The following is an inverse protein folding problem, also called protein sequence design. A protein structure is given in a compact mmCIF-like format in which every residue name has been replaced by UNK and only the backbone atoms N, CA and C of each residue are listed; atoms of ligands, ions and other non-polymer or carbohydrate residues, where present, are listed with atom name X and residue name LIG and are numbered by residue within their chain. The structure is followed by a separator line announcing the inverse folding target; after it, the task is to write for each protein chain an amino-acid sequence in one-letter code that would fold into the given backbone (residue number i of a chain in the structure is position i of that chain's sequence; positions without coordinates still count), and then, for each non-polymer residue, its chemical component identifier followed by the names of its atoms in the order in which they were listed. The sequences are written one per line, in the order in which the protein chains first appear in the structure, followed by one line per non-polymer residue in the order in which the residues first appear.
data_IF_713851293176
#
_entry.id   IF_713851293176
#
_cell.length_a   1.000
_cell.length_b   1.000
_cell.length_c   1.000
_cell.angle_alpha   90.00
_cell.angle_beta   90.00
_cell.angle_gamma   90.00
#
_symmetry.space_group_name_H-M   'P 1'
#
loop_
_entity.id
_entity.type
_entity.pdbx_description
1 polymer ?
#
# COMPACT_ATOMS: atom_id res chain seq x y z
N UNK A 1 -9.24 11.80 -21.86
CA UNK A 1 -8.36 10.87 -21.39
C UNK A 1 -8.64 9.51 -21.74
N UNK A 2 -9.57 9.02 -23.01
CA UNK A 2 -8.99 7.96 -23.93
C UNK A 2 -8.78 8.39 -25.12
N UNK A 3 -7.70 8.93 -25.29
CA UNK A 3 -6.36 8.99 -26.17
C UNK A 3 -5.10 8.77 -25.74
N UNK A 4 -4.56 8.66 -24.63
CA UNK A 4 -3.42 8.32 -23.68
C UNK A 4 -3.17 6.82 -23.63
N UNK A 5 -4.71 6.06 -23.82
CA UNK A 5 -4.71 4.33 -23.89
C UNK A 5 -4.27 3.71 -24.61
N UNK A 6 -4.79 4.52 -26.25
CA UNK A 6 -4.30 4.18 -27.54
C UNK A 6 -2.92 4.05 -27.77
N UNK A 7 -2.12 5.57 -27.41
CA UNK A 7 -0.70 5.43 -27.66
C UNK A 7 0.31 4.30 -26.70
N UNK A 8 -0.54 3.91 -25.54
CA UNK A 8 0.65 2.78 -25.19
C UNK A 8 0.42 1.23 -25.86
N UNK A 9 -1.02 1.34 -26.50
CA UNK A 9 -1.52 0.29 -27.00
C UNK A 9 -0.44 -0.27 -28.33
N UNK A 10 0.12 1.04 -28.94
CA UNK A 10 0.70 0.99 -30.38
C UNK A 10 2.23 0.54 -30.53
N UNK A 11 2.87 0.36 -29.46
CA UNK A 11 4.18 0.45 -28.96
C UNK A 11 4.48 -1.36 -28.79
N UNK A 12 4.00 -1.88 -28.99
CA UNK A 12 4.26 -3.63 -28.58
C UNK A 12 4.60 -4.40 -29.52
N UNK A 13 5.26 -3.85 -31.00
CA UNK A 13 5.53 -5.28 -31.63
C UNK A 13 6.34 -5.90 -31.22
N UNK A 14 6.24 -6.79 -30.06
CA UNK A 14 7.07 -8.10 -29.61
C UNK A 14 7.60 -8.44 -30.99
N UNK A 15 8.94 -8.91 -31.19
CA UNK A 15 9.46 -9.63 -32.21
C UNK A 15 8.87 -10.78 -31.14
N UNK A 16 7.82 -11.60 -31.54
CA UNK A 16 7.58 -12.99 -31.13
C UNK A 16 8.94 -13.99 -31.10
N UNK A 17 10.03 -14.32 -31.00
CA UNK A 17 10.91 -15.18 -30.94
C UNK A 17 9.69 -16.58 -31.16
N UNK A 18 9.75 -16.87 -32.00
CA UNK A 18 8.63 -18.12 -32.04
C UNK A 18 9.79 -19.05 -32.24
N UNK A 19 10.23 -19.55 -31.26
CA UNK A 19 11.45 -20.78 -31.35
C UNK A 19 10.85 -22.17 -31.94
N UNK A 20 10.80 -22.42 -32.96
CA UNK A 20 10.37 -24.10 -33.83
C UNK A 20 11.86 -24.49 -33.68
N UNK A 21 11.03 -26.13 -33.34
CA UNK A 21 12.55 -26.69 -32.76
C UNK A 21 12.76 -28.02 -34.10
N UNK A 22 11.19 -28.33 -35.08
CA UNK A 22 11.67 -28.85 -36.24
C UNK A 22 11.66 -28.17 -37.44
N UNK A 23 12.22 -28.07 -38.38
CA UNK A 23 12.35 -27.33 -39.80
C UNK A 23 12.06 -28.76 -40.55
N UNK A 24 11.01 -28.56 -41.66
CA UNK A 24 10.51 -29.88 -42.47
C UNK A 24 10.90 -28.86 -44.01
N UNK A 25 11.76 -29.00 -44.77
CA UNK A 25 12.02 -28.79 -46.08
C UNK A 25 11.09 -29.10 -47.00
N UNK A 26 10.89 -27.97 -48.11
CA UNK A 26 10.25 -28.43 -49.11
C UNK A 26 11.08 -29.73 -50.21
N UNK A 27 12.27 -29.81 -50.09
CA UNK A 27 12.83 -30.56 -50.18
C UNK A 27 12.64 -31.95 -49.60
N UNK A 28 12.26 -31.94 -48.44
CA UNK A 28 11.40 -32.89 -47.72
C UNK A 28 12.70 -33.53 -46.37
N UNK A 29 13.71 -32.52 -47.04
CA UNK A 29 14.63 -32.83 -45.18
C UNK A 29 14.52 -32.02 -43.83
N UNK A 30 14.40 -32.90 -43.06
CA UNK A 30 13.56 -32.54 -41.49
C UNK A 30 14.85 -32.51 -40.93
N UNK A 31 14.84 -31.01 -40.32
CA UNK A 31 16.12 -30.38 -39.34
C UNK A 31 15.25 -30.97 -38.18
N UNK A 32 15.71 -31.37 -36.71
CA UNK A 32 15.19 -31.14 -35.76
C UNK A 32 16.65 -30.86 -34.46
N UNK A 33 15.99 -30.23 -33.58
CA UNK A 33 17.21 -29.63 -32.05
C UNK A 33 17.64 -28.06 -32.68
N UNK A 34 16.85 -27.44 -33.81
CA UNK A 34 17.41 -26.11 -34.21
C UNK A 34 16.53 -24.93 -33.25
N UNK A 35 17.66 -23.84 -33.65
CA UNK A 35 16.04 -22.72 -33.03
C UNK A 35 16.02 -21.74 -34.29
N UNK A 36 14.73 -21.14 -34.55
CA UNK A 36 14.55 -20.48 -35.43
C UNK A 36 13.89 -19.31 -35.19
N UNK A 37 14.65 -18.32 -35.89
CA UNK A 37 14.40 -16.90 -35.82
C UNK A 37 13.50 -16.44 -37.52
N UNK A 38 12.56 -16.53 -36.60
CA UNK A 38 11.53 -15.68 -38.34
C UNK A 38 11.59 -14.21 -38.63
N UNK A 39 12.57 -13.93 -39.81
CA UNK A 39 12.55 -12.28 -39.97
C UNK A 39 11.49 -12.19 -40.96
N UNK A 40 11.23 -11.54 -41.89
CA UNK A 40 10.62 -10.63 -42.90
C UNK A 40 10.46 -11.64 -44.44
N UNK A 41 11.54 -11.89 -44.32
CA UNK A 41 11.69 -12.46 -46.02
C UNK A 41 12.41 -14.13 -46.03
N UNK A 42 12.96 -14.45 -44.77
CA UNK A 42 13.95 -15.57 -44.16
C UNK A 42 13.44 -16.23 -43.22
N UNK A 43 14.52 -17.37 -43.08
CA UNK A 43 14.35 -18.12 -41.56
C UNK A 43 15.83 -18.60 -41.05
N UNK A 44 16.40 -18.02 -40.14
CA UNK A 44 17.68 -18.12 -39.49
C UNK A 44 17.27 -19.44 -38.89
N UNK A 45 18.36 -20.21 -39.17
CA UNK A 45 18.33 -21.67 -38.40
C UNK A 45 19.73 -21.57 -37.59
N UNK A 46 19.41 -22.02 -36.17
CA UNK A 46 20.46 -21.74 -35.26
C UNK A 46 20.54 -23.38 -34.70
N UNK A 47 22.09 -24.35 -35.57
CA UNK A 47 21.96 -25.47 -35.12
C UNK A 47 22.88 -25.87 -33.32
N UNK A 48 22.37 -26.79 -32.82
CA UNK A 48 23.22 -26.81 -31.83
C UNK A 48 24.84 -26.66 -31.32
N UNK A 49 25.44 -26.91 -32.57
CA UNK A 49 26.84 -26.38 -32.55
C UNK A 49 27.54 -25.13 -33.02
N UNK A 50 26.25 -24.32 -32.58
CA UNK A 50 26.29 -22.42 -32.69
C UNK A 50 26.50 -22.15 -34.49
N UNK A 51 26.36 -23.56 -35.13
CA UNK A 51 26.31 -22.53 -37.14
C UNK A 51 25.45 -22.66 -36.87
N UNK A 52 24.59 -21.28 -37.62
CA UNK A 52 23.94 -20.33 -38.34
C UNK A 52 23.41 -20.66 -39.48
N UNK A 53 22.52 -21.02 -40.19
CA UNK A 53 21.82 -20.60 -41.60
C UNK A 53 20.50 -19.62 -41.97
N UNK A 54 20.74 -19.28 -43.16
CA UNK A 54 19.85 -18.26 -43.50
C UNK A 54 19.13 -18.70 -44.74
N UNK A 55 17.84 -19.24 -44.42
CA UNK A 55 17.12 -19.56 -45.86
C UNK A 55 15.82 -18.88 -46.23
N UNK A 56 15.42 -19.02 -47.38
CA UNK A 56 14.19 -18.11 -47.59
C UNK A 56 13.26 -18.90 -47.22
N UNK A 57 12.11 -18.03 -47.01
CA UNK A 57 10.75 -18.63 -46.55
C UNK A 57 10.00 -19.83 -47.07
N UNK A 58 9.89 -19.17 -48.86
CA UNK A 58 9.73 -20.41 -49.44
C UNK A 58 10.41 -21.82 -49.86
N UNK A 59 11.40 -22.09 -49.29
CA UNK A 59 11.94 -23.18 -49.06
C UNK A 59 11.49 -24.09 -47.66
N UNK A 60 10.50 -23.10 -46.99
CA UNK A 60 10.45 -23.90 -45.53
C UNK A 60 9.23 -24.44 -45.57
N UNK A 61 8.66 -26.08 -45.49
CA UNK A 61 7.57 -26.35 -45.93
C UNK A 61 7.07 -26.18 -44.53
N UNK A 62 7.32 -26.55 -43.22
CA UNK A 62 6.59 -26.33 -42.07
C UNK A 62 7.40 -26.44 -40.74
N UNK A 63 7.46 -25.31 -39.71
CA UNK A 63 7.77 -25.06 -38.46
C UNK A 63 6.96 -25.89 -37.29
N UNK A 64 7.63 -26.54 -36.85
CA UNK A 64 6.93 -27.50 -35.64
C UNK A 64 7.20 -26.76 -34.30
N UNK A 65 6.56 -26.31 -33.20
CA UNK A 65 7.43 -25.27 -31.84
C UNK A 65 7.19 -27.04 -30.77
N UNK A 66 8.52 -27.00 -30.69
CA UNK A 66 8.91 -27.78 -29.49
C UNK A 66 9.47 -27.32 -28.39
N UNK A 67 9.93 -27.90 -27.38
CA UNK A 67 11.10 -27.32 -25.74
C UNK A 67 12.54 -27.85 -26.48
N UNK A 68 13.52 -26.85 -27.20
CA UNK A 68 14.63 -27.23 -27.65
C UNK A 68 15.58 -26.85 -26.33
N UNK A 69 15.72 -29.08 -26.38
CA UNK A 69 16.69 -29.00 -25.06
C UNK A 69 18.56 -29.32 -25.53
N UNK A 70 19.46 -28.22 -25.73
CA UNK A 70 20.87 -28.64 -26.44
C UNK A 70 21.40 -28.92 -25.40
N UNK A 71 21.87 -30.73 -25.82
CA UNK A 71 22.81 -31.36 -24.94
C UNK A 71 23.82 -30.99 -24.34
N UNK A 72 24.86 -30.29 -24.90
CA UNK A 72 26.09 -29.39 -25.03
C UNK A 72 26.12 -28.25 -24.62
N UNK A 73 24.63 -27.49 -23.80
CA UNK A 73 24.61 -26.57 -22.88
C UNK A 73 24.15 -27.18 -21.74
N UNK A 74 23.87 -27.77 -22.04
CA UNK A 74 22.91 -28.50 -20.25
C UNK A 74 24.24 -29.29 -19.47
N UNK A 75 25.20 -30.02 -20.32
CA UNK A 75 26.14 -30.38 -19.98
C UNK A 75 27.16 -29.64 -19.26
N UNK A 76 27.52 -28.62 -20.48
CA UNK A 76 28.21 -27.43 -19.51
C UNK A 76 27.97 -26.40 -18.24
N UNK A 77 26.37 -26.64 -18.34
CA UNK A 77 25.44 -25.83 -16.83
C UNK A 77 26.07 -27.22 -15.77
N UNK A 78 25.82 -28.37 -16.27
CA UNK A 78 25.95 -29.29 -14.80
C UNK A 78 27.37 -28.97 -14.39
N UNK A 79 28.51 -29.41 -15.37
CA UNK A 79 29.73 -29.34 -14.60
C UNK A 79 30.11 -27.40 -14.00
N UNK A 80 29.61 -26.96 -14.55
CA UNK A 80 29.41 -25.59 -13.87
C UNK A 80 28.98 -25.49 -12.75
N UNK A 81 27.76 -25.86 -12.51
CA UNK A 81 27.47 -25.75 -11.11
C UNK A 81 27.50 -26.69 -10.45
N UNK A 82 28.21 -28.05 -10.36
CA UNK A 82 28.69 -28.79 -9.48
C UNK A 82 30.07 -28.27 -9.54
N UNK A 83 30.67 -27.48 -9.67
CA UNK A 83 31.72 -27.21 -9.57
C UNK A 83 31.45 -25.44 -8.65
N UNK A 84 30.53 -24.60 -8.91
CA UNK A 84 30.21 -24.33 -7.93
C UNK A 84 29.32 -24.87 -6.64
N UNK A 85 28.84 -25.73 -6.57
CA UNK A 85 28.06 -26.17 -5.48
C UNK A 85 29.53 -27.04 -4.56
N UNK A 86 30.59 -27.22 -5.09
CA UNK A 86 31.62 -27.64 -4.71
C UNK A 86 32.67 -26.34 -3.72
N UNK A 87 32.55 -25.43 -4.44
CA UNK A 87 33.19 -24.55 -4.15
C UNK A 87 32.09 -23.44 -2.94
N UNK A 88 30.87 -23.52 -3.01
CA UNK A 88 30.28 -23.08 -2.12
C UNK A 88 30.41 -24.03 -0.44
N UNK A 89 30.12 -25.19 -0.99
CA UNK A 89 30.53 -26.14 0.31
C UNK A 89 31.85 -26.15 1.05
N UNK A 90 32.96 -25.78 0.06
CA UNK A 90 34.04 -25.58 0.52
C UNK A 90 34.18 -24.56 1.82
N UNK A 91 33.92 -23.01 1.22
CA UNK A 91 33.87 -22.04 1.74
C UNK A 91 32.75 -22.28 2.84
N UNK A 92 32.04 -23.31 3.00
CA UNK A 92 30.98 -23.04 4.16
C UNK A 92 31.82 -24.16 5.17
N UNK A 93 32.64 -24.91 4.71
CA UNK A 93 33.57 -25.85 6.11
C UNK A 93 34.51 -24.90 6.70
N UNK A 94 34.83 -24.24 5.60
CA UNK A 94 36.12 -23.03 5.90
C UNK A 94 35.36 -22.28 6.99
N UNK A 95 33.84 -21.04 6.44
CA UNK A 95 33.60 -20.52 8.00
C UNK A 95 33.07 -21.17 8.58
N UNK A 96 32.67 -22.34 9.07
CA UNK A 96 32.04 -22.87 9.88
C UNK A 96 33.30 -23.42 10.91
N UNK A 97 34.66 -23.95 10.15
CA UNK A 97 35.78 -24.20 10.71
C UNK A 97 36.08 -22.63 11.66
N UNK A 98 36.40 -21.88 10.84
CA UNK A 98 36.85 -20.39 11.49
C UNK A 98 35.66 -19.95 12.77
N UNK A 99 34.20 -20.01 12.47
CA UNK A 99 33.56 -19.95 13.44
C UNK A 99 33.88 -20.75 14.54
N UNK A 100 34.20 -22.27 14.83
CA UNK A 100 34.12 -22.82 15.45
C UNK A 100 35.48 -22.77 16.27
N UNK A 101 36.58 -22.28 15.62
CA UNK A 101 38.25 -20.97 16.32
C UNK A 101 37.42 -20.35 17.13
N UNK A 102 36.82 -19.19 16.21
CA UNK A 102 36.41 -18.25 17.23
C UNK A 102 35.45 -18.20 18.07
N UNK A 103 34.95 -19.12 18.12
CA UNK A 103 34.18 -19.59 19.25
C UNK A 103 34.89 -20.47 20.54
N UNK A 104 35.85 -21.15 19.93
CA UNK A 104 36.87 -21.79 21.10
C UNK A 104 37.98 -20.84 21.83
N UNK A 105 38.33 -19.71 20.88
CA UNK A 105 39.02 -18.93 21.73
C UNK A 105 38.25 -17.65 22.40
N UNK A 106 37.11 -17.21 22.15
CA UNK A 106 35.83 -17.11 22.69
C UNK A 106 35.62 -17.62 24.10
N UNK A 107 35.44 -18.46 23.73
CA UNK A 107 35.23 -19.66 25.47
C UNK A 107 36.15 -19.92 25.99
N UNK A 108 37.57 -19.55 25.85
CA UNK A 108 38.56 -19.62 26.30
C UNK A 108 38.96 -18.65 27.93
N UNK A 109 38.64 -16.93 26.82
CA UNK A 109 39.04 -15.82 27.66
C UNK A 109 36.93 -15.72 28.42
N UNK A 110 37.29 -16.18 29.52
CA UNK A 110 35.93 -16.64 30.71
C UNK A 110 35.25 -15.07 29.91
N UNK A 111 33.99 -15.48 29.89
CA UNK A 111 32.48 -14.76 30.20
C UNK A 111 32.49 -13.59 30.90
N UNK A 112 31.35 -12.61 28.92
CA UNK A 112 30.98 -11.72 29.51
C UNK A 112 30.17 -11.91 28.05
N UNK A 113 29.95 -12.66 27.37
CA UNK A 113 29.11 -12.83 26.04
C UNK A 113 28.51 -13.97 25.93
N UNK A 114 27.72 -14.70 27.38
CA UNK A 114 26.73 -15.48 26.94
C UNK A 114 25.71 -14.44 26.95
N UNK A 115 25.18 -14.16 25.79
CA UNK A 115 24.01 -13.44 25.55
C UNK A 115 22.36 -13.85 26.51
N UNK A 116 22.54 -12.99 27.49
CA UNK A 116 21.64 -13.68 28.24
C UNK A 116 20.03 -13.59 27.93
N UNK A 117 19.74 -15.05 27.93
CA UNK A 117 17.88 -15.14 27.61
C UNK A 117 16.82 -13.76 27.86
N UNK A 118 17.82 -12.82 29.09
CA UNK A 118 17.12 -12.17 29.31
C UNK A 118 16.85 -10.61 28.75
N UNK A 119 18.16 -10.73 27.92
CA UNK A 119 18.64 -9.24 26.96
C UNK A 119 18.21 -8.99 25.95
N UNK A 120 17.50 -10.25 25.32
CA UNK A 120 16.79 -10.25 23.63
C UNK A 120 15.29 -10.21 23.90
N UNK A 121 14.71 -9.95 24.86
CA UNK A 121 13.05 -9.33 25.19
C UNK A 121 12.75 -7.93 24.47
N UNK A 122 12.48 -8.48 23.13
CA UNK A 122 12.48 -7.06 22.70
C UNK A 122 10.80 -6.52 23.32
N UNK A 123 10.75 -5.63 24.34
CA UNK A 123 9.58 -5.25 24.82
C UNK A 123 8.15 -5.03 23.56
N UNK A 124 7.06 -5.45 23.71
CA UNK A 124 6.06 -5.16 22.54
C UNK A 124 6.16 -3.74 22.14
N UNK A 125 5.51 -3.18 23.18
CA UNK A 125 4.51 -1.92 23.57
C UNK A 125 6.11 -0.92 22.91
N UNK A 126 7.40 -1.05 23.33
CA UNK A 126 8.90 -0.18 22.51
C UNK A 126 8.65 -0.57 21.67
N UNK A 127 8.91 -1.52 20.85
CA UNK A 127 8.38 -1.78 19.63
C UNK A 127 7.52 -1.61 18.56
N UNK A 128 6.48 -1.60 19.20
CA UNK A 128 5.48 -0.67 18.41
C UNK A 128 5.62 0.91 18.64
N UNK A 129 5.79 1.73 19.93
CA UNK A 129 6.14 3.06 19.46
C UNK A 129 6.98 3.32 18.76
N UNK A 130 7.99 2.52 17.99
CA UNK A 130 9.24 2.72 17.14
C UNK A 130 8.47 2.48 15.56
N UNK A 131 7.63 1.96 15.24
CA UNK A 131 6.42 1.40 14.42
C UNK A 131 5.72 2.94 14.01
N UNK A 132 5.64 3.92 15.00
CA UNK A 132 4.79 5.20 15.11
C UNK A 132 5.89 6.60 14.81
N UNK A 133 7.25 6.02 14.49
CA UNK A 133 8.37 7.03 13.55
C UNK A 133 8.44 6.32 12.75
N UNK A 134 7.89 7.92 11.82
CA UNK A 134 8.42 7.99 10.06
C UNK A 134 9.37 7.40 9.60
N UNK A 135 9.77 5.87 8.78
CA UNK A 135 10.71 5.82 7.80
C UNK A 135 11.41 4.54 8.68
N UNK A 136 11.03 4.43 9.93
CA UNK A 136 11.66 3.90 10.75
C UNK A 136 10.94 2.74 11.55
N UNK A 137 10.78 1.10 11.07
CA UNK A 137 9.72 0.27 11.19
C UNK A 137 10.45 -0.83 12.66
N UNK A 138 9.65 -0.96 13.82
CA UNK A 138 10.18 -2.00 14.69
C UNK A 138 10.19 -3.50 14.13
N UNK A 139 10.13 -3.43 12.93
CA UNK A 139 10.30 -4.74 12.36
C UNK A 139 11.89 -4.97 11.97
N UNK A 140 12.20 -3.90 11.71
CA UNK A 140 13.87 -3.93 12.05
C UNK A 140 14.95 -5.20 12.89
N UNK A 141 14.29 -4.63 14.22
CA UNK A 141 14.76 -5.12 15.45
C UNK A 141 14.10 -6.76 15.56
N UNK A 142 13.69 -7.03 14.97
CA UNK A 142 13.05 -8.57 14.66
C UNK A 142 13.71 -9.26 13.66
N UNK A 143 14.66 -8.98 12.95
CA UNK A 143 14.83 -9.45 11.65
C UNK A 143 14.15 -9.75 10.52
N UNK A 144 12.53 -9.04 10.71
CA UNK A 144 11.89 -9.06 9.95
C UNK A 144 11.95 -7.52 8.12
N UNK A 145 13.31 -7.48 8.00
CA UNK A 145 13.84 -7.15 6.92
C UNK A 145 13.06 -6.14 6.41
N UNK A 146 12.69 -7.27 5.51
CA UNK A 146 11.83 -7.06 4.45
C UNK A 146 10.68 -6.58 4.71
N UNK A 147 9.68 -6.88 5.86
CA UNK A 147 8.55 -6.04 6.30
C UNK A 147 9.16 -4.57 6.52
N UNK A 148 10.19 -4.51 7.27
CA UNK A 148 10.35 -3.37 7.57
C UNK A 148 10.44 -2.41 6.43
N UNK A 149 11.34 -3.01 5.45
CA UNK A 149 11.86 -2.26 4.03
C UNK A 149 10.60 -1.30 3.74
N UNK A 150 9.56 -2.68 3.59
CA UNK A 150 7.99 -2.35 2.70
C UNK A 150 7.33 -0.75 3.69
N UNK A 151 7.04 -1.47 4.94
CA UNK A 151 6.80 -0.34 5.50
C UNK A 151 7.24 1.38 5.56
N UNK A 152 8.62 1.30 5.61
CA UNK A 152 9.20 2.46 5.43
C UNK A 152 9.62 2.85 4.71
N UNK A 153 9.10 2.74 3.17
CA UNK A 153 8.91 3.11 2.10
C UNK A 153 7.66 3.73 2.17
N UNK A 154 6.59 3.01 2.16
CA UNK A 154 5.24 3.34 2.93
C UNK A 154 4.86 4.41 3.34
N UNK A 155 5.48 4.33 4.31
CA UNK A 155 5.37 5.64 5.66
C UNK A 155 6.31 6.37 4.80
N UNK A 156 7.45 6.64 4.25
CA UNK A 156 8.11 7.45 3.98
C UNK A 156 7.73 7.98 2.29
N UNK A 157 7.00 7.31 1.20
CA UNK A 157 5.94 8.07 0.07
C UNK A 157 4.84 9.23 1.15
N UNK A 158 4.20 8.57 2.26
CA UNK A 158 3.35 9.43 3.00
C UNK A 158 3.67 10.33 3.88
N UNK A 159 4.69 9.98 4.28
CA UNK A 159 5.29 11.26 4.94
C UNK A 159 5.70 12.17 3.76
N UNK A 160 6.46 12.20 2.67
CA UNK A 160 7.10 12.80 1.39
C UNK A 160 5.44 14.12 0.92
N UNK A 161 4.32 12.35 1.25
CA UNK A 161 3.09 13.47 0.51
C UNK A 161 2.89 14.23 1.32
N UNK A 162 2.62 14.67 2.64
CA UNK A 162 2.15 15.27 3.93
C UNK A 162 2.99 16.25 4.14
N UNK A 163 4.29 16.10 4.03
CA UNK A 163 5.63 17.27 4.20
C UNK A 163 4.95 18.43 2.91
N UNK A 164 4.68 17.89 1.41
CA UNK A 164 4.63 18.44 0.25
C UNK A 164 3.32 19.27 0.17
N UNK A 165 2.23 19.02 1.23
CA UNK A 165 1.39 19.69 1.21
C UNK A 165 1.74 20.50 2.43
N UNK A 166 2.20 20.30 3.65
CA UNK A 166 2.25 21.35 4.39
C UNK A 166 3.58 22.67 3.70
N UNK A 167 4.25 21.96 2.97
CA UNK A 167 5.20 23.47 2.65
C UNK A 167 4.38 23.73 1.12
N UNK A 168 3.43 23.62 0.54
CA UNK A 168 3.31 24.08 -0.52
C UNK A 168 2.62 25.63 -0.65
N UNK A 169 3.23 26.44 -1.23
CA UNK A 169 3.39 27.57 -1.36
C UNK A 169 2.06 28.01 -2.68
N UNK A 170 0.95 28.96 -2.14
CA UNK A 170 -0.04 29.49 -2.29
C UNK A 170 0.64 30.12 -3.17
N UNK A 171 0.25 29.40 -4.89
CA UNK A 171 0.80 30.47 -6.13
C UNK A 171 -0.58 31.36 -6.43
N UNK A 172 -0.79 32.13 -6.32
CA UNK A 172 -1.60 33.67 -6.70
C UNK A 172 -1.71 33.60 -7.94
N UNK A 173 -2.35 33.02 -8.81
CA UNK A 173 -2.84 33.44 -10.53
C UNK A 173 -3.57 34.45 -10.53
N UNK A 174 -3.04 35.40 -11.12
CA UNK A 174 -4.38 36.61 -11.53
C UNK A 174 -5.41 36.43 -12.07
N UNK A 175 -6.45 36.61 -11.27
CA UNK A 175 -7.86 36.55 -11.00
C UNK A 175 -8.24 37.04 -12.75
N UNK A 176 -9.02 37.01 -13.08
CA UNK A 176 -9.77 37.69 -14.68
C UNK A 176 -10.21 39.05 -13.93
N UNK A 177 -11.15 39.01 -12.92
CA UNK A 177 -11.19 40.36 -11.87
C UNK A 177 -9.83 41.43 -11.63
N UNK A 178 -8.66 40.83 -11.65
CA UNK A 178 -7.12 41.85 -11.74
C UNK A 178 -6.78 41.94 -13.06
N UNK A 179 -7.35 41.15 -14.12
CA UNK A 179 -6.62 41.17 -15.28
C UNK A 179 -7.34 42.47 -15.41
N UNK A 180 -9.06 41.78 -15.50
CA UNK A 180 -10.14 42.95 -15.77
C UNK A 180 -9.70 44.60 -15.21
N UNK A 181 -9.05 44.22 -14.08
CA UNK A 181 -8.81 45.63 -13.32
C UNK A 181 -7.36 46.09 -13.43
N UNK A 182 -6.53 45.00 -14.49
CA UNK A 182 -5.59 45.82 -15.01
C UNK A 182 -5.46 46.61 -16.33
N UNK A 183 -6.47 45.87 -17.08
CA UNK A 183 -6.90 46.34 -18.73
C UNK A 183 -7.45 47.86 -18.57
N UNK A 184 -8.36 47.95 -17.39
CA UNK A 184 -9.22 49.33 -17.22
C UNK A 184 -8.09 50.34 -16.04
N UNK A 185 -6.84 50.00 -16.17
CA UNK A 185 -6.00 50.76 -15.19
C UNK A 185 -4.74 50.88 -16.45
N UNK A 186 -4.95 50.36 -17.22
CA UNK A 186 -4.06 51.26 -18.69
C UNK A 186 -4.69 52.16 -18.87
N UNK A 187 -3.29 53.49 -18.93
CA UNK A 187 -4.43 54.93 -19.02
C UNK A 187 -5.15 54.68 -20.23
N UNK A 188 -6.11 55.21 -20.95
CA UNK A 188 -6.74 55.28 -22.41
C UNK A 188 -5.77 55.81 -23.35
N UNK A 189 -4.92 55.21 -24.20
CA UNK A 189 -4.65 55.95 -25.03
C UNK A 189 -5.07 56.69 -26.02
N UNK A 190 -5.15 57.85 -26.03
CA UNK A 190 -6.26 58.63 -26.62
C UNK A 190 -6.08 58.85 -28.19
N UNK A 191 -5.99 57.55 -28.67
CA UNK A 191 -6.05 57.03 -29.93
C UNK A 191 -7.63 57.99 -30.56
N UNK A 192 -7.66 58.85 -31.43
CA UNK A 192 -8.36 59.16 -32.84
C UNK A 192 -9.84 60.00 -32.24
N UNK A 193 -9.93 61.14 -32.89
CA UNK A 193 -11.00 62.26 -32.68
C UNK A 193 -12.36 61.74 -33.23
N UNK A 194 -12.65 59.89 -33.62
CA UNK A 194 -13.73 59.88 -34.42
C UNK A 194 -14.36 58.22 -34.52
N UNK A 195 -14.63 58.09 -33.20
CA UNK A 195 -15.89 57.27 -32.79
C UNK A 195 -17.32 58.20 -32.01
N UNK A 196 -18.02 58.14 -32.64
CA UNK A 196 -19.44 58.70 -32.63
C UNK A 196 -20.38 57.44 -32.09
N UNK A 197 -20.79 57.52 -31.43
CA UNK A 197 -22.13 56.61 -30.64
C UNK A 197 -22.11 55.11 -31.14
N UNK A 198 -21.70 54.98 -29.54
CA UNK A 198 -22.34 53.07 -29.27
C UNK A 198 -21.99 52.39 -27.92
N UNK A 199 -22.18 52.69 -27.12
CA UNK A 199 -22.88 51.97 -25.61
C UNK A 199 -22.01 51.22 -25.86
N UNK A 200 -20.94 50.35 -25.57
CA UNK A 200 -19.84 49.52 -25.70
C UNK A 200 -19.25 49.27 -24.09
N UNK A 201 -19.19 50.67 -23.38
CA UNK A 201 -18.23 50.89 -21.98
C UNK A 201 -18.94 50.23 -21.02
N UNK A 202 -20.39 49.92 -20.60
CA UNK A 202 -20.97 49.60 -19.48
C UNK A 202 -21.53 47.70 -19.60
N UNK A 203 -21.66 47.61 -20.97
CA UNK A 203 -21.92 45.95 -21.28
C UNK A 203 -20.60 44.76 -20.61
N UNK A 204 -19.40 45.54 -20.50
CA UNK A 204 -18.21 45.04 -20.14
C UNK A 204 -17.80 45.14 -19.14
N UNK A 205 -18.33 45.93 -18.18
CA UNK A 205 -18.25 46.28 -17.15
C UNK A 205 -19.12 45.25 -16.12
N UNK A 206 -20.81 45.03 -16.48
CA UNK A 206 -21.86 44.49 -16.09
C UNK A 206 -21.16 42.72 -16.48
N UNK A 207 -20.48 42.35 -17.85
CA UNK A 207 -20.23 40.81 -17.89
C UNK A 207 -19.51 40.34 -16.63
N UNK A 208 -18.16 41.48 -16.40
CA UNK A 208 -16.72 41.70 -15.49
C UNK A 208 -17.11 41.54 -13.89
N UNK A 209 -18.74 41.91 -13.58
CA UNK A 209 -19.00 41.86 -12.19
C UNK A 209 -19.63 40.70 -12.20
N UNK A 210 -20.45 40.25 -13.26
CA UNK A 210 -21.68 39.05 -12.88
C UNK A 210 -21.06 37.85 -12.95
N UNK A 211 -19.07 37.92 -13.75
CA UNK A 211 -17.99 36.93 -13.49
C UNK A 211 -17.71 36.95 -12.28
N UNK A 212 -18.20 37.28 -11.08
CA UNK A 212 -17.44 37.53 -9.68
C UNK A 212 -16.78 36.60 -9.35
N UNK A 213 -15.68 36.96 -8.99
CA UNK A 213 -14.92 35.80 -7.33
C UNK A 213 -14.31 34.71 -8.58
N UNK A 214 -14.23 34.87 -9.42
CA UNK A 214 -13.50 33.28 -9.94
C UNK A 214 -11.49 33.51 -9.27
N UNK A 215 -11.38 32.91 -8.08
CA UNK A 215 -10.16 33.64 -7.66
C UNK A 215 -9.60 31.91 -7.90
N UNK A 216 -8.64 31.99 -9.36
CA UNK A 216 -7.75 30.88 -9.84
C UNK A 216 -7.03 30.47 -8.59
N UNK A 217 -6.89 29.81 -7.38
CA UNK A 217 -5.46 29.46 -6.99
C UNK A 217 -4.82 27.91 -7.14
N UNK A 218 -4.02 27.82 -7.16
CA UNK A 218 -3.05 26.61 -7.48
C UNK A 218 -2.18 26.47 -6.56
N UNK A 219 -1.95 25.18 -6.03
CA UNK A 219 -1.29 25.06 -5.21
C UNK A 219 -0.11 23.93 -5.26
N UNK A 220 1.16 24.30 -5.77
CA UNK A 220 2.10 23.63 -5.87
C UNK A 220 2.59 23.51 -4.63
N UNK A 221 2.82 21.39 -4.91
CA UNK A 221 3.71 21.10 -3.63
C UNK A 221 5.00 21.84 -3.17
N UNK A 222 5.74 22.82 -1.95
CA UNK A 222 6.45 22.91 -1.70
C UNK A 222 7.74 22.28 -1.45
N UNK A 223 7.99 20.72 -2.06
CA UNK A 223 9.07 19.70 -2.08
C UNK A 223 9.36 19.36 -3.46
N UNK A 224 8.14 18.78 -4.15
CA UNK A 224 8.15 18.24 -5.24
C UNK A 224 7.91 19.32 -6.15
N UNK A 225 7.30 20.24 -6.22
CA UNK A 225 7.04 21.29 -7.41
C UNK A 225 6.27 20.43 -8.08
N UNK A 226 5.49 19.33 -7.52
CA UNK A 226 3.99 18.95 -8.26
C UNK A 226 2.66 20.19 -8.04
N UNK A 227 1.87 19.92 -8.95
CA UNK A 227 0.62 20.54 -8.98
C UNK A 227 -0.15 19.73 -7.67
N UNK A 228 -0.48 20.13 -7.09
CA UNK A 228 -1.51 19.51 -5.53
C UNK A 228 -3.21 19.54 -6.13
N UNK A 229 -3.33 20.84 -6.62
CA UNK A 229 -4.81 21.17 -6.61
C UNK A 229 -5.05 22.41 -7.99
N UNK A 230 -5.22 21.39 -8.96
CA UNK A 230 -5.86 22.61 -10.64
C UNK A 230 -6.66 23.06 -9.94
N UNK A 231 -7.45 23.99 -9.51
CA UNK A 231 -9.00 24.36 -10.18
C UNK A 231 -9.58 25.64 -10.19
N UNK A 232 -10.20 26.15 -11.09
CA UNK A 232 -10.64 27.67 -11.72
C UNK A 232 -11.79 27.29 -10.81
N UNK A 233 -12.42 28.46 -10.04
CA UNK A 233 -13.44 27.66 -8.66
C UNK A 233 -13.79 28.88 -8.01
N UNK A 234 -14.96 29.59 -7.28
CA UNK A 234 -14.66 30.22 -6.37
C UNK A 234 -13.79 29.57 -5.07
N UNK A 235 -13.16 30.83 -4.14
CA UNK A 235 -12.47 30.67 -3.33
C UNK A 235 -13.14 29.81 -2.09
N UNK A 236 -14.22 29.15 -1.58
CA UNK A 236 -14.38 28.25 -0.69
C UNK A 236 -14.85 26.91 -1.28
N UNK A 237 -14.94 26.38 -2.75
CA UNK A 237 -14.52 25.85 -3.23
C UNK A 237 -13.14 25.41 -2.96
N UNK A 238 -12.44 26.06 -2.98
CA UNK A 238 -10.56 25.90 -3.63
C UNK A 238 -10.18 25.10 -1.81
N UNK A 239 -10.63 25.74 -0.78
CA UNK A 239 -10.49 25.75 0.27
C UNK A 239 -11.07 24.10 0.90
N UNK A 240 -12.28 23.99 0.28
CA UNK A 240 -12.54 22.75 0.78
C UNK A 240 -11.56 21.82 -0.11
N UNK A 241 -11.60 21.39 -0.83
CA UNK A 241 -10.88 20.01 -1.59
C UNK A 241 -9.20 20.20 -1.42
N UNK A 242 -8.63 21.60 -1.25
CA UNK A 242 -7.29 21.49 0.01
C UNK A 242 -7.51 20.97 1.07
N UNK A 243 -8.46 21.08 1.96
CA UNK A 243 -8.88 20.42 3.47
C UNK A 243 -9.30 19.27 3.26
N UNK A 244 -9.36 18.88 2.00
CA UNK A 244 -10.05 17.17 2.01
C UNK A 244 -9.23 16.60 1.26
N UNK A 245 -8.10 17.04 0.68
CA UNK A 245 -6.86 16.59 0.33
C UNK A 245 -5.67 16.40 1.41
N UNK A 246 -5.49 17.74 1.91
CA UNK A 246 -5.04 17.51 3.35
C UNK A 246 -5.04 16.47 4.19
N UNK A 247 -6.81 16.33 4.64
CA UNK A 247 -7.29 15.64 5.59
C UNK A 247 -6.94 13.93 5.09
N UNK A 248 -7.00 13.55 4.08
CA UNK A 248 -6.63 12.45 3.13
C UNK A 248 -5.08 11.94 3.70
N UNK A 249 -4.64 12.48 3.24
CA UNK A 249 -2.79 12.94 3.28
C UNK A 249 -2.34 12.60 4.81
N UNK A 250 -3.19 13.09 5.48
CA UNK A 250 -2.95 13.01 7.09
C UNK A 250 -3.34 11.72 7.57
N UNK A 251 -4.76 11.10 7.04
CA UNK A 251 -5.20 10.44 7.44
C UNK A 251 -4.09 9.10 6.99
N UNK A 252 -3.72 9.05 5.41
CA UNK A 252 -2.97 8.10 5.03
C UNK A 252 -1.59 8.13 6.07
N UNK A 253 -1.11 8.74 6.26
CA UNK A 253 0.43 8.82 7.24
C UNK A 253 0.11 8.44 8.56
N UNK A 254 -1.35 8.53 9.11
CA UNK A 254 -1.29 8.32 10.30
C UNK A 254 -1.75 6.60 10.41
N UNK A 255 -2.22 6.48 9.41
CA UNK A 255 -2.94 4.87 8.55
C UNK A 255 -1.43 4.23 8.82
N UNK A 256 -0.49 4.52 8.03
CA UNK A 256 0.61 3.81 7.97
C UNK A 256 1.47 3.21 9.05
N UNK A 257 1.50 4.69 9.90
CA UNK A 257 2.37 4.34 11.12
C UNK A 257 1.64 3.47 12.08
N UNK A 258 0.13 3.36 12.25
CA UNK A 258 -0.51 2.66 13.50
C UNK A 258 -0.12 1.04 12.98
N UNK A 259 -0.47 1.27 11.36
CA UNK A 259 0.25 -0.54 10.73
C UNK A 259 1.25 -0.69 11.18
N UNK A 260 2.30 -0.35 11.05
CA UNK A 260 3.79 0.02 11.41
C UNK A 260 3.75 -0.76 12.82
N UNK A 261 3.16 0.24 13.64
CA UNK A 261 3.21 -0.06 15.32
C UNK A 261 3.00 -1.15 15.57
N UNK A 262 1.76 -1.61 14.77
CA UNK A 262 1.06 -2.59 15.21
C UNK A 262 1.94 -3.99 14.86
N UNK A 263 2.22 -3.75 13.37
CA UNK A 263 3.21 -4.97 13.06
C UNK A 263 4.63 -5.21 13.67
N UNK A 264 4.87 -3.78 14.07
CA UNK A 264 6.56 -3.92 15.23
C UNK A 264 5.95 -4.44 16.31
N UNK A 265 4.63 -4.42 16.92
CA UNK A 265 4.98 -4.92 18.50
C UNK A 265 4.46 -6.60 18.19
N UNK A 266 3.98 -6.75 17.18
CA UNK A 266 3.94 -8.13 16.69
C UNK A 266 4.78 -9.34 16.23
N UNK A 267 5.40 -8.38 15.32
CA UNK A 267 6.74 -9.03 14.92
C UNK A 267 7.79 -9.38 16.81
N UNK A 268 8.11 -8.20 17.69
CA UNK A 268 8.71 -8.19 18.88
C UNK A 268 7.97 -9.20 19.74
N UNK A 269 6.62 -9.90 19.67
CA UNK A 269 5.98 -10.72 20.26
C UNK A 269 5.90 -11.79 20.04
N UNK A 270 6.41 -12.24 18.54
CA UNK A 270 7.21 -13.19 17.94
C UNK A 270 8.65 -13.43 18.21
N UNK A 271 9.20 -12.25 18.43
CA UNK A 271 10.42 -12.88 18.55
C UNK A 271 10.93 -13.43 20.03
N UNK A 272 10.24 -12.83 20.80
CA UNK A 272 10.24 -13.03 21.99
C UNK A 272 9.72 -14.58 22.48
N UNK A 273 8.58 -15.03 21.50
CA UNK A 273 8.21 -16.63 21.54
C UNK A 273 8.79 -17.57 20.89
N UNK A 274 9.63 -16.98 19.98
CA UNK A 274 10.89 -17.53 19.26
C UNK A 274 11.91 -17.78 20.41
N UNK A 275 12.50 -17.25 21.19
CA UNK A 275 13.53 -17.23 21.83
C UNK A 275 13.49 -18.08 23.66
N UNK A 276 12.08 -18.55 23.44
CA UNK A 276 12.12 -19.66 24.44
C UNK A 276 11.77 -20.62 23.84
N UNK A 277 13.21 -21.51 24.42
CA UNK A 277 13.22 -23.22 23.98
C UNK A 277 11.72 -23.98 23.77
N UNK A 278 11.55 -24.37 22.86
CA UNK A 278 11.47 -26.08 22.47
C UNK A 278 9.79 -26.31 21.92
N UNK A 279 8.97 -25.48 22.27
CA UNK A 279 7.34 -25.84 21.61
C UNK A 279 6.50 -24.09 21.06
N UNK A 280 6.51 -24.86 19.94
CA UNK A 280 5.85 -23.84 19.15
C UNK A 280 4.33 -23.66 19.32
N UNK A 281 3.97 -23.70 20.73
CA UNK A 281 2.46 -23.47 20.74
C UNK A 281 2.57 -21.87 21.00
N UNK A 282 2.46 -21.21 20.78
CA UNK A 282 1.51 -19.74 20.75
C UNK A 282 0.86 -19.77 22.02
N UNK A 283 1.15 -19.49 23.14
CA UNK A 283 0.18 -19.44 24.79
C UNK A 283 -1.37 -19.64 23.77
N UNK A 284 -2.31 -20.40 24.25
CA UNK A 284 -3.45 -19.45 23.52
C UNK A 284 -4.33 -18.82 25.11
N UNK A 285 -3.95 -17.66 24.11
CA UNK A 285 -4.65 -16.35 24.58
C UNK A 285 -5.85 -16.33 25.20
N UNK A 286 -6.27 -16.58 26.44
CA UNK A 286 -7.47 -16.23 27.10
C UNK A 286 -8.73 -15.95 25.89
N UNK A 287 -9.89 -16.27 26.38
CA UNK A 287 -10.95 -15.79 25.62
C UNK A 287 -11.24 -14.05 25.88
N UNK A 288 -11.31 -13.96 27.12
CA UNK A 288 -11.57 -12.37 27.51
C UNK A 288 -9.99 -11.56 27.21
N UNK A 289 -8.82 -11.96 27.43
CA UNK A 289 -7.73 -11.61 26.84
C UNK A 289 -8.02 -10.89 24.86
N UNK A 290 -8.26 -11.79 24.25
CA UNK A 290 -8.70 -11.91 23.02
C UNK A 290 -9.78 -10.26 23.13
N UNK A 291 -10.43 -10.89 23.53
CA UNK A 291 -11.66 -9.94 23.30
C UNK A 291 -11.72 -8.66 23.81
N UNK A 292 -10.91 -8.20 24.82
CA UNK A 292 -10.10 -7.07 25.26
C UNK A 292 -9.20 -6.15 23.91
N UNK A 293 -8.17 -6.95 23.43
CA UNK A 293 -7.61 -6.90 22.55
C UNK A 293 -8.34 -6.06 21.20
N UNK A 294 -9.54 -6.68 21.25
CA UNK A 294 -10.09 -6.90 20.46
C UNK A 294 -11.30 -5.37 19.85
N UNK A 295 -11.17 -4.94 20.86
CA UNK A 295 -12.32 -4.24 21.62
C UNK A 295 -10.75 -3.23 21.12
N UNK A 296 -10.02 -2.72 21.81
CA UNK A 296 -9.09 -1.32 21.00
C UNK A 296 -8.62 -1.46 19.86
N UNK A 297 -8.45 -2.66 19.15
CA UNK A 297 -8.45 -2.55 17.48
C UNK A 297 -8.92 -3.78 17.18
N UNK A 298 -9.76 -3.60 15.81
CA UNK A 298 -10.17 -4.67 15.27
C UNK A 298 -10.00 -5.86 14.79
N UNK A 299 -9.62 -7.09 14.61
CA UNK A 299 -8.76 -8.40 14.30
C UNK A 299 -7.89 -8.44 14.78
N UNK A 300 -7.25 -7.66 16.42
CA UNK A 300 -6.18 -8.14 17.34
C UNK A 300 -6.19 -9.46 17.85
N UNK A 301 -7.59 -9.63 18.72
CA UNK A 301 -7.24 -10.69 19.29
C UNK A 301 -7.57 -12.32 18.57
N UNK A 302 -8.22 -12.34 17.41
CA UNK A 302 -8.03 -13.19 16.04
C UNK A 302 -6.32 -13.73 16.20
N UNK A 303 -5.84 -12.26 15.87
CA UNK A 303 -4.25 -12.54 15.55
C UNK A 303 -3.45 -13.17 16.49
N UNK A 304 -3.94 -12.85 18.19
CA UNK A 304 -3.41 -13.21 19.38
C UNK A 304 -3.77 -14.80 19.42
N UNK A 305 -5.45 -15.31 18.74
CA UNK A 305 -5.95 -16.54 18.65
C UNK A 305 -5.17 -17.52 17.77
N UNK A 306 -4.12 -16.89 16.89
CA UNK A 306 -3.52 -17.83 16.28
C UNK A 306 -3.89 -18.02 14.76
N UNK A 307 -5.68 -17.34 15.01
CA UNK A 307 -6.21 -16.99 13.23
C UNK A 307 -5.62 -15.77 12.40
N UNK A 308 -4.62 -15.42 12.01
CA UNK A 308 -3.78 -14.55 11.67
C UNK A 308 -4.39 -14.45 10.19
N UNK A 309 -5.36 -15.19 9.66
CA UNK A 309 -5.82 -14.60 7.88
C UNK A 309 -7.21 -14.35 8.48
N UNK A 310 -7.72 -14.51 9.75
CA UNK A 310 -9.16 -13.92 10.15
C UNK A 310 -8.90 -12.11 10.82
N UNK A 311 -8.32 -12.46 11.74
CA UNK A 311 -7.28 -11.29 12.14
C UNK A 311 -7.16 -10.11 11.32
N UNK A 312 -5.96 -10.62 10.25
CA UNK A 312 -5.96 -9.65 9.04
C UNK A 312 -6.95 -9.09 8.49
N UNK A 313 -8.18 -9.62 8.05
CA UNK A 313 -8.84 -9.34 7.66
C UNK A 313 -9.82 -8.39 8.39
N UNK A 314 -10.24 -8.38 9.64
CA UNK A 314 -10.82 -7.40 11.05
C UNK A 314 -10.31 -7.06 10.58
N UNK A 315 -8.83 -6.53 11.11
CA UNK A 315 -8.17 -5.38 11.11
C UNK A 315 -8.42 -4.47 9.69
N UNK A 316 -7.96 -4.79 8.67
CA UNK A 316 -7.87 -4.28 7.39
C UNK A 316 -9.24 -3.55 7.70
N UNK A 317 -10.30 -4.18 7.78
CA UNK A 317 -11.92 -3.91 7.52
C UNK A 317 -12.04 -2.92 8.40
N UNK A 318 -11.55 -2.74 9.67
CA UNK A 318 -12.11 -1.89 10.96
C UNK A 318 -11.43 -0.64 10.64
N UNK A 319 -9.89 -0.17 10.30
CA UNK A 319 -9.29 0.63 9.86
C UNK A 319 -9.59 1.47 8.49
N UNK A 320 -10.54 0.62 7.44
CA UNK A 320 -11.08 1.23 6.79
C UNK A 320 -12.33 2.00 6.75
N UNK A 321 -13.44 1.07 8.01
CA UNK A 321 -14.34 2.05 8.59
C UNK A 321 -13.79 3.02 9.60
N UNK A 322 -13.01 3.03 10.32
CA UNK A 322 -12.62 4.23 10.68
C UNK A 322 -11.85 5.00 9.73
N UNK A 323 -11.32 5.44 8.89
CA UNK A 323 -11.54 6.06 8.07
C UNK A 323 -12.22 6.65 6.95
N UNK A 324 -13.77 5.84 6.70
CA UNK A 324 -14.52 6.49 6.25
C UNK A 324 -15.21 7.05 6.38
N UNK A 325 -15.26 6.96 8.52
CA UNK A 325 -16.25 7.76 9.27
C UNK A 325 -15.60 8.86 9.04
N UNK A 326 -14.43 8.72 9.12
CA UNK A 326 -13.67 10.35 9.72
C UNK A 326 -13.66 11.11 8.22
N UNK A 327 -13.71 10.63 7.36
CA UNK A 327 -14.08 11.30 5.81
C UNK A 327 -15.40 11.74 6.26
N UNK A 328 -16.60 10.84 6.23
CA UNK A 328 -18.32 11.52 6.03
C UNK A 328 -18.13 12.31 7.11
N UNK A 329 -17.53 12.82 8.22
CA UNK A 329 -17.05 13.97 8.99
C UNK A 329 -16.84 14.99 8.53
N UNK A 330 -15.72 14.76 7.91
CA UNK A 330 -15.47 16.33 7.14
C UNK A 330 -16.42 16.72 6.14
N UNK A 331 -16.97 15.66 5.49
CA UNK A 331 -18.46 16.34 4.80
C UNK A 331 -19.26 16.85 4.94
N UNK A 332 -19.50 16.39 6.41
CA UNK A 332 -20.91 16.54 7.36
C UNK A 332 -20.22 18.30 7.62
N UNK A 333 -19.08 18.42 8.09
CA UNK A 333 -18.43 20.11 8.87
C UNK A 333 -18.39 20.77 7.47
N UNK A 334 -18.37 20.27 6.14
CA UNK A 334 -18.17 21.10 4.88
C UNK A 334 -20.20 21.20 4.25
N UNK A 335 -20.75 20.59 4.36
CA UNK A 335 -21.84 21.16 4.38
C UNK A 335 -22.36 21.56 5.41
N UNK A 336 -22.27 21.50 6.31
CA UNK A 336 -22.42 22.81 7.31
C UNK A 336 -22.28 24.44 7.47
N UNK A 337 -20.72 24.37 6.98
CA UNK A 337 -20.49 25.62 6.41
C UNK A 337 -21.21 25.83 5.27
N UNK A 338 -21.62 25.48 4.24
CA UNK A 338 -22.30 25.98 3.42
C UNK A 338 -23.30 26.46 3.72
N UNK A 339 -24.05 25.53 4.60
CA UNK A 339 -25.28 25.68 5.04
C UNK A 339 -25.34 27.48 5.94
N UNK A 340 -24.36 27.92 6.45
CA UNK A 340 -23.85 28.90 7.52
C UNK A 340 -23.96 29.90 6.41
N UNK A 341 -22.85 29.63 5.46
CA UNK A 341 -22.64 30.57 4.73
C UNK A 341 -24.09 31.30 3.82
N UNK A 342 -24.85 30.24 3.03
CA UNK A 342 -26.31 30.53 3.18
C UNK A 342 -27.20 31.25 3.34
N UNK A 343 -26.91 30.99 5.15
CA UNK A 343 -27.98 31.96 6.09
C UNK A 343 -27.74 33.13 5.98
N UNK A 344 -26.08 32.95 6.10
CA UNK A 344 -25.40 34.66 6.32
C UNK A 344 -25.61 35.86 5.32
N UNK A 345 -25.93 35.04 3.99
CA UNK A 345 -26.01 35.97 2.88
C UNK A 345 -27.67 36.24 2.39
N UNK A 346 -28.46 35.34 3.15
CA UNK A 346 -29.92 36.07 3.30
C UNK A 346 -30.55 36.56 4.43
N UNK A 347 -29.54 36.76 5.86
CA UNK A 347 -29.48 37.61 6.35
C UNK A 347 -28.68 39.07 5.68
N UNK A 348 -27.74 39.78 5.00
CA UNK A 348 -26.90 39.83 4.44
C UNK A 348 -28.47 40.84 3.51
N UNK A 349 -29.17 40.06 2.69
CA UNK A 349 -30.06 40.33 1.72
C UNK A 349 -31.41 41.01 2.12
N UNK A 350 -31.93 40.51 3.22
CA UNK A 350 -32.88 40.82 4.29
C UNK A 350 -32.34 42.63 4.68
N UNK A 351 -31.35 42.77 5.75
CA UNK A 351 -31.05 43.66 6.40
C UNK A 351 -30.69 44.64 5.32
N UNK A 352 -29.77 44.91 4.00
CA UNK A 352 -29.58 45.51 3.07
C UNK A 352 -31.04 46.29 2.41
N UNK A 353 -32.16 45.12 2.59
CA UNK A 353 -33.54 45.89 1.99
C UNK A 353 -34.06 46.26 2.73
N UNK A 354 -34.08 46.38 4.39
CA UNK A 354 -34.53 47.00 5.21
C UNK A 354 -34.12 48.86 5.33
N UNK A 355 -33.30 49.07 4.20
CA UNK A 355 -32.32 50.13 4.86
C UNK A 355 -32.18 50.83 3.37
N UNK A 356 -32.13 50.36 2.13
CA UNK A 356 -32.34 51.03 0.97
C UNK A 356 -33.56 51.11 0.50
N UNK A 357 -34.16 51.79 0.24
CA UNK A 357 -35.35 52.08 -0.86
C UNK A 357 -36.63 51.80 -1.44
N UNK A 358 -37.54 52.25 -1.14
CA UNK A 358 -39.03 52.24 -1.79
C UNK A 358 -39.57 51.64 -3.22
N UNK A 359 -38.32 51.99 -3.59
CA UNK A 359 -38.89 52.01 -5.68
C UNK A 359 -38.63 50.75 -6.46
N UNK A 360 -38.05 49.72 -6.03
CA UNK A 360 -37.20 48.57 -6.87
C UNK A 360 -38.08 47.26 -6.02
N UNK A 361 -39.55 46.94 -6.23
CA UNK A 361 -40.25 45.71 -4.97
C UNK A 361 -40.02 44.83 -6.12
N UNK A 362 -39.87 44.56 -7.32
CA UNK A 362 -40.27 43.22 -7.99
C UNK A 362 -38.72 42.26 -8.11
N UNK A 363 -38.04 42.95 -8.30
CA UNK A 363 -36.35 41.67 -9.13
C UNK A 363 -36.12 41.14 -7.72
N UNK A 364 -36.43 41.78 -6.43
CA UNK A 364 -35.63 41.16 -4.89
C UNK A 364 -36.50 40.27 -4.50
N UNK A 365 -37.59 39.89 -4.64
CA UNK A 365 -38.44 38.77 -3.58
C UNK A 365 -38.23 37.65 -4.14
N UNK A 366 -37.98 37.64 -6.10
CA UNK A 366 -37.09 36.03 -6.89
C UNK A 366 -35.34 36.37 -6.04
N UNK A 367 -34.86 37.32 -5.84
CA UNK A 367 -33.55 37.08 -5.01
C UNK A 367 -33.63 36.20 -3.67
N UNK A 368 -34.28 36.84 -2.77
CA UNK A 368 -34.88 36.25 -1.25
C UNK A 368 -35.17 34.88 -2.09
N UNK A 369 -36.35 34.34 -2.74
CA UNK A 369 -36.89 33.34 -2.76
C UNK A 369 -35.56 32.41 -3.69
N UNK A 370 -34.94 32.51 -4.43
CA UNK A 370 -33.73 31.98 -4.50
C UNK A 370 -32.84 31.71 -3.42
N UNK A 371 -32.33 32.43 -2.90
CA UNK A 371 -31.29 32.49 -1.88
C UNK A 371 -32.17 31.55 -0.31
N UNK A 372 -33.56 31.53 -0.66
CA UNK A 372 -34.00 30.83 0.49
C UNK A 372 -34.42 29.31 0.26
N UNK A 373 -34.20 28.69 -0.94
CA UNK A 373 -34.39 27.89 -1.66
C UNK A 373 -32.93 27.07 -1.68
N UNK A 374 -31.96 27.76 -1.85
CA UNK A 374 -30.92 27.45 -1.56
C UNK A 374 -30.67 27.20 -0.50
N UNK A 375 -30.65 27.52 0.35
CA UNK A 375 -30.81 27.76 2.03
C UNK A 375 -31.75 26.16 2.58
N UNK A 376 -32.56 25.61 2.08
CA UNK A 376 -33.90 24.50 2.26
C UNK A 376 -32.49 23.44 1.55
N UNK A 377 -31.94 23.35 0.16
CA UNK A 377 -31.22 22.42 -0.29
C UNK A 377 -30.00 22.07 0.41
N UNK A 378 -29.32 23.21 1.31
CA UNK A 378 -28.49 22.83 2.11
C UNK A 378 -28.68 22.37 3.11
N UNK A 379 -29.60 22.68 3.40
CA UNK A 379 -30.32 22.06 5.03
C UNK A 379 -30.60 20.63 5.20
N UNK A 380 -30.83 20.21 4.03
CA UNK A 380 -30.99 18.76 3.32
C UNK A 380 -29.75 18.13 2.97
N UNK A 381 -29.27 19.02 2.28
CA UNK A 381 -27.53 18.20 2.41
C UNK A 381 -26.78 17.79 3.06
N UNK A 382 -26.88 18.65 4.46
CA UNK A 382 -26.39 18.66 5.80
C UNK A 382 -27.04 17.42 6.75
N UNK A 383 -28.36 17.04 6.26
CA UNK A 383 -29.25 16.17 7.17
C UNK A 383 -28.89 15.01 6.20
N UNK A 384 -28.56 15.09 5.03
CA UNK A 384 -28.01 13.55 4.52
C UNK A 384 -26.80 13.39 4.79
N UNK A 385 -25.32 14.11 4.82
CA UNK A 385 -24.68 13.97 5.27
C UNK A 385 -24.59 13.86 6.88
N UNK A 386 -24.86 13.89 7.64
CA UNK A 386 -25.37 13.24 8.90
C UNK A 386 -25.99 12.25 8.93
N UNK A 387 -27.07 11.90 8.34
CA UNK A 387 -27.66 10.59 8.40
C UNK A 387 -26.61 9.50 7.94
N UNK A 388 -26.08 9.84 6.38
CA UNK A 388 -24.66 9.42 5.91
C UNK A 388 -23.49 8.99 7.36
N UNK A 389 -23.03 9.51 7.59
CA UNK A 389 -22.01 9.96 8.68
C UNK A 389 -22.56 8.45 9.73
N UNK A 390 -23.65 9.04 10.12
CA UNK A 390 -24.34 8.01 11.30
C UNK A 390 -24.77 6.84 10.70
N UNK A 391 -24.87 6.13 10.22
CA UNK A 391 -25.15 4.85 9.33
C UNK A 391 -23.83 4.34 9.28
N UNK A 392 -22.56 5.07 8.94
CA UNK A 392 -21.09 4.49 8.86
C UNK A 392 -20.44 4.51 10.41
N UNK A 393 -20.85 5.32 10.94
CA UNK A 393 -20.81 4.85 12.88
C UNK A 393 -22.02 3.64 13.09
N UNK A 394 -22.73 3.85 12.83
CA UNK A 394 -23.39 2.47 12.98
C UNK A 394 -23.12 1.22 12.50
N UNK A 395 -22.55 0.83 11.33
CA UNK A 395 -21.53 -0.02 10.82
C UNK A 395 -20.31 -0.32 11.14
N UNK A 396 -19.83 0.41 11.70
CA UNK A 396 -18.58 0.75 12.33
C UNK A 396 -18.98 -0.05 13.74
N UNK A 397 -20.04 0.47 14.47
CA UNK A 397 -20.01 -0.09 16.18
C UNK A 397 -20.33 -1.38 16.15
N UNK A 398 -21.12 -2.05 15.01
CA UNK A 398 -21.56 -2.87 14.91
C UNK A 398 -20.60 -4.22 14.46
N UNK A 399 -19.88 -3.72 13.43
CA UNK A 399 -19.01 -4.67 12.79
C UNK A 399 -17.10 -4.35 14.20
N UNK A 400 -17.77 -3.89 15.07
CA UNK A 400 -16.51 -3.83 15.75
C UNK A 400 -17.27 -4.81 17.37
N UNK A 401 -18.50 -5.00 17.60
CA UNK A 401 -18.81 -5.57 18.72
C UNK A 401 -19.29 -7.10 18.01
N UNK A 402 -19.32 -7.50 16.96
CA UNK A 402 -19.11 -8.57 16.18
C UNK A 402 -17.51 -9.55 16.17
N UNK A 403 -16.94 -8.48 15.74
CA UNK A 403 -15.13 -8.19 15.69
C UNK A 403 -14.99 -8.77 17.37
N UNK A 404 -15.14 -8.40 18.34
CA UNK A 404 -15.01 -8.44 19.72
C UNK A 404 -15.33 -9.81 20.13
N UNK A 405 -16.82 -10.23 19.45
CA UNK A 405 -17.78 -11.72 19.70
C UNK A 405 -17.33 -12.99 19.44
N UNK A 406 -17.00 -12.30 17.87
CA UNK A 406 -15.28 -13.19 17.00
C UNK A 406 -14.14 -13.51 18.05
N UNK A 407 -13.47 -13.06 18.22
CA UNK A 407 -12.10 -12.69 19.05
C UNK A 407 -12.55 -13.98 20.23
N UNK A 408 -13.38 -13.85 20.93
CA UNK A 408 -14.32 -14.35 22.58
C UNK A 408 -14.13 -15.63 21.96
N UNK A 409 -15.29 -16.04 20.92
CA UNK A 409 -15.98 -17.45 21.09
C UNK A 409 -15.17 -17.83 19.88
N UNK A 410 -15.00 -17.68 18.70
CA UNK A 410 -14.26 -18.45 17.45
C UNK A 410 -12.93 -18.14 17.32
N UNK A 411 -12.54 -17.32 17.94
CA UNK A 411 -10.66 -17.60 17.93
C UNK A 411 -10.25 -18.41 18.82
N UNK A 412 -8.94 -18.37 18.32
CA UNK A 412 -8.07 -19.64 19.36
C UNK A 412 -8.28 -20.72 20.00
N UNK A 413 -9.66 -21.18 19.38
CA UNK A 413 -9.39 -22.91 18.70
C UNK A 413 -8.68 -23.15 17.83
N UNK A 414 -7.36 -23.17 18.42
CA UNK A 414 -6.59 -23.89 17.19
C UNK A 414 -7.28 -25.24 16.83
N UNK A 415 -8.06 -25.67 15.46
CA UNK A 415 -7.80 -26.82 15.38
C UNK A 415 -6.65 -26.86 15.67
N UNK A 416 -6.81 -28.27 16.67
CA UNK A 416 -5.75 -29.27 17.33
C UNK A 416 -5.79 -30.10 15.21
N UNK A 417 -5.03 -29.83 14.62
CA UNK A 417 -4.59 -30.50 13.35
C UNK A 417 -3.47 -31.49 14.74
N UNK A 418 -4.17 -32.78 15.16
CA UNK A 418 -3.17 -33.41 15.54
C UNK A 418 -1.99 -33.83 15.25
N UNK A 419 -0.65 -32.83 15.75
CA UNK A 419 0.68 -33.02 15.04
C UNK A 419 1.16 -34.38 15.79
N UNK A 420 1.70 -35.07 14.39
CA UNK A 420 2.29 -36.46 14.78
C UNK A 420 3.53 -36.40 15.23
N UNK A 421 3.49 -36.57 16.49
CA UNK A 421 4.93 -36.63 16.98
C UNK A 421 6.05 -37.98 17.00
N UNK A 422 6.44 -37.70 16.04
CA UNK A 422 7.81 -38.53 16.41
C UNK A 422 8.69 -38.86 17.56
N UNK A 423 8.32 -39.45 18.53
CA UNK A 423 9.41 -39.16 19.27
C UNK A 423 10.43 -40.31 19.25
N UNK A 424 11.99 -40.52 18.73
CA UNK A 424 12.84 -41.40 19.37
C UNK A 424 12.67 -42.19 20.96
N UNK A 425 11.98 -43.33 20.60
CA UNK A 425 12.29 -43.79 22.29
C UNK A 425 13.57 -44.66 22.14
N UNK A 426 14.33 -44.08 22.94
CA UNK A 426 15.50 -44.84 23.36
C UNK A 426 15.74 -45.47 24.68
N UNK A 427 15.20 -46.87 24.18
CA UNK A 427 15.15 -47.67 25.72
C UNK A 427 17.05 -48.33 25.45
N UNK A 428 17.40 -48.43 26.95
CA UNK A 428 18.61 -49.29 27.67
C UNK A 428 18.20 -49.71 28.21
N UNK A 429 18.61 -50.90 27.23
CA UNK A 429 18.04 -52.52 27.99
C UNK A 429 19.79 -52.69 28.39
N UNK A 430 19.89 -53.12 29.51
CA UNK A 430 21.05 -53.49 30.61
C UNK A 430 20.67 -55.12 30.25
N UNK A 431 20.86 -55.46 29.28
CA UNK A 431 21.06 -57.10 29.28
C UNK A 431 22.23 -57.71 30.46
N UNK A 432 21.80 -58.25 31.17
CA UNK A 432 22.64 -58.82 32.18
C UNK A 432 23.24 -60.18 31.43
N UNK A 433 24.51 -60.12 31.38
CA UNK A 433 25.19 -61.65 30.96
C UNK A 433 25.26 -62.50 32.07
N UNK A 434 24.83 -63.33 31.88
CA UNK A 434 25.01 -64.19 33.20
C UNK A 434 26.34 -65.45 33.11
N UNK A 435 27.60 -64.68 32.42
CA UNK A 435 29.03 -64.97 32.54
C UNK A 435 29.94 -63.76 32.68
N UNK A 436 30.89 -63.92 32.93
CA UNK A 436 32.20 -62.82 33.42
C UNK A 436 32.51 -61.85 32.41
N UNK A 437 31.73 -61.80 30.81
CA UNK A 437 31.94 -61.60 30.07
C UNK A 437 32.06 -59.53 30.75
N UNK A 438 32.34 -58.63 30.01
CA UNK A 438 31.62 -57.36 29.94
C UNK A 438 30.71 -56.62 29.57
N UNK A 439 29.88 -56.22 29.91
CA UNK A 439 28.09 -56.09 29.62
C UNK A 439 28.55 -55.17 28.32
N UNK A 440 27.61 -55.74 27.81
CA UNK A 440 27.95 -55.01 26.47
C UNK A 440 26.70 -54.50 26.40
N UNK A 441 26.71 -52.90 26.42
CA UNK A 441 25.21 -51.94 26.23
C UNK A 441 24.60 -52.15 25.20
N UNK A 442 24.03 -52.79 24.81
CA UNK A 442 23.40 -53.09 23.70
C UNK A 442 21.73 -51.74 23.25
N UNK A 443 21.97 -50.42 22.50
CA UNK A 443 21.00 -49.30 22.41
C UNK A 443 19.85 -49.68 21.28
N UNK A 444 18.80 -50.05 21.60
CA UNK A 444 17.64 -50.52 20.88
C UNK A 444 16.96 -48.78 20.60
N UNK A 445 17.21 -48.66 19.53
CA UNK A 445 16.23 -47.34 19.08
C UNK A 445 15.12 -47.80 18.48
N UNK A 446 14.14 -47.24 19.35
CA UNK A 446 12.93 -47.57 18.93
C UNK A 446 11.92 -46.36 18.53
N UNK A 447 10.94 -45.94 17.48
CA UNK A 447 10.15 -45.10 17.01
C UNK A 447 8.80 -45.20 17.42
N UNK A 448 8.07 -44.50 18.09
CA UNK A 448 6.56 -44.24 19.04
C UNK A 448 5.90 -43.22 18.04
N UNK A 449 5.15 -43.29 17.21
CA UNK A 449 4.19 -42.92 16.65
C UNK A 449 3.15 -42.35 17.94
N UNK A 450 3.01 -41.10 18.63
CA UNK A 450 2.06 -40.50 19.34
C UNK A 450 1.12 -39.73 18.82
N UNK A 451 0.12 -39.72 18.96
CA UNK A 451 -0.85 -38.81 18.54
C UNK A 451 -1.44 -38.23 19.54
N UNK A 452 -0.75 -36.84 19.58
CA UNK A 452 -1.07 -36.05 20.51
C UNK A 452 -2.40 -35.13 20.52
N UNK A 453 -3.28 -35.05 21.17
CA UNK A 453 -4.51 -33.81 20.73
C UNK A 453 -4.02 -32.54 21.59
#
# INVERSE_FOLDING_TARGET
MKKILISIAAILIVVIEVRADIVTFRSGKVVENVKTTILKDSVVIQYEEGRKETRPKGEIKSLKVRSVVWRLAEEKKRKQNAEAEARFAEEKRKAEEEEKARVAEASEKGTDFELRAEEDKISPTKNAALGMIPIYSGAYRTGKMKTGIAMSILEGLALLNTLDFVTAKKKHTMTVGEVGMLMMSLPYLPGGQYASSQSSSMGSAGLIMSAGSINSQSYTGGITGRKIVNQIGTNSVNERKINSVRTSTYAILVTTLLIDSIVSGFSASEWNEGTWTGDVGARPSTPGSRGIRSAFFPGWGQLYGGNTTKGSIFLTTGITLIATAMGLDNVVKGEQSKYRGNQNNIMYYYYNETMTTSSTKLPNAAIYYLANSNSVNSRKAVGDAVKNRNNALGVLIGFWIYNIFDAVYFSGKSSQAGSFQIRPEISVAKTQSHSNSPAVLENKVGLTLEYVF
#
